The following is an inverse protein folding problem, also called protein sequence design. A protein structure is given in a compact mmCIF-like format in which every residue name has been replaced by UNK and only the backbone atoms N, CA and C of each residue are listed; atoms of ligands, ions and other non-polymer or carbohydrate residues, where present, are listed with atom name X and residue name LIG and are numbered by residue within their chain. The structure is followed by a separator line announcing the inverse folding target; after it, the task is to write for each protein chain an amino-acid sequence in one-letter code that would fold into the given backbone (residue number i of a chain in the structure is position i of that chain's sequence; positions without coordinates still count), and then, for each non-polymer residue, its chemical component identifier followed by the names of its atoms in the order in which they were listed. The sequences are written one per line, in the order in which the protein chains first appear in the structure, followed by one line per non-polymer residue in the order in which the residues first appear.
data_IF_226178627326
#
_entry.id   IF_226178627326
#
_cell.length_a   1.000
_cell.length_b   1.000
_cell.length_c   1.000
_cell.angle_alpha   90.00
_cell.angle_beta   90.00
_cell.angle_gamma   90.00
#
_symmetry.space_group_name_H-M   'P 1'
#
loop_
_entity.id
_entity.type
_entity.pdbx_description
1 polymer ?
#
# COMPACT_ATOMS: atom_id res chain seq x y z
N UNK A 1 16.40 -39.41 19.08
CA UNK A 1 16.64 -37.87 19.23
C UNK A 1 16.76 -37.10 19.38
N UNK A 2 17.74 -36.24 19.59
CA UNK A 2 17.67 -34.91 20.50
C UNK A 2 16.44 -34.26 20.05
N UNK A 3 16.13 -33.73 20.98
CA UNK A 3 14.62 -32.79 21.54
C UNK A 3 14.58 -31.70 20.30
N UNK A 4 13.79 -31.26 20.26
CA UNK A 4 13.65 -29.82 19.17
C UNK A 4 14.52 -28.65 20.59
N UNK A 5 14.27 -28.60 21.68
CA UNK A 5 14.94 -27.89 22.42
C UNK A 5 16.39 -28.09 22.68
N UNK A 6 17.13 -28.61 22.26
CA UNK A 6 18.47 -29.09 22.34
C UNK A 6 19.03 -29.26 21.26
N UNK A 7 18.23 -29.24 19.88
CA UNK A 7 18.93 -28.43 19.01
C UNK A 7 19.07 -27.20 18.52
N UNK A 8 17.59 -26.89 19.08
CA UNK A 8 18.01 -25.12 19.25
C UNK A 8 18.90 -24.00 20.65
N UNK A 9 19.55 -25.02 21.36
CA UNK A 9 20.71 -24.55 22.01
C UNK A 9 21.75 -25.17 21.67
N UNK A 10 22.13 -25.85 20.88
CA UNK A 10 23.35 -25.86 20.30
C UNK A 10 23.46 -25.16 18.78
N UNK A 11 22.23 -24.34 18.53
CA UNK A 11 22.24 -23.81 17.30
C UNK A 11 22.94 -22.35 17.85
N UNK A 12 22.17 -22.15 18.84
CA UNK A 12 22.34 -20.73 19.65
C UNK A 12 24.04 -20.30 20.25
N UNK A 13 24.52 -21.64 20.45
CA UNK A 13 26.06 -21.28 20.95
C UNK A 13 26.69 -21.60 20.03
N UNK A 14 26.37 -21.87 18.66
CA UNK A 14 27.46 -21.66 17.38
C UNK A 14 27.17 -20.76 16.33
N UNK A 15 26.25 -20.16 17.00
CA UNK A 15 26.07 -18.34 16.32
C UNK A 15 27.42 -17.55 16.25
N UNK A 16 28.41 -17.52 15.02
CA UNK A 16 28.94 -16.68 15.20
C UNK A 16 29.05 -15.08 15.37
N UNK A 17 30.33 -14.67 16.47
CA UNK A 17 29.69 -13.41 16.89
C UNK A 17 29.96 -12.39 16.05
N UNK A 18 28.83 -11.34 15.94
CA UNK A 18 29.37 -10.53 14.52
C UNK A 18 30.58 -10.24 15.12
N UNK A 19 31.53 -9.74 13.86
CA UNK A 19 33.23 -9.14 14.04
C UNK A 19 33.12 -7.69 14.13
N UNK A 20 31.58 -7.24 13.69
CA UNK A 20 31.84 -5.63 14.28
C UNK A 20 30.90 -5.63 15.58
N UNK A 21 31.38 -5.23 16.78
CA UNK A 21 30.45 -4.30 17.92
C UNK A 21 29.03 -4.04 17.55
N UNK A 22 28.06 -3.90 18.14
CA UNK A 22 26.53 -3.37 17.73
C UNK A 22 26.93 -2.31 17.67
N UNK A 23 27.23 -1.41 16.72
CA UNK A 23 27.52 0.16 16.58
C UNK A 23 26.07 0.95 16.84
N UNK A 24 26.04 1.93 18.09
CA UNK A 24 24.93 2.59 18.86
C UNK A 24 24.42 2.88 17.32
N UNK A 25 22.87 2.84 17.24
CA UNK A 25 21.99 3.23 16.28
C UNK A 25 22.04 4.63 16.63
N UNK A 26 22.64 5.45 15.23
CA UNK A 26 22.26 7.14 14.97
C UNK A 26 20.93 7.65 15.12
N UNK A 27 19.93 7.04 15.83
CA UNK A 27 19.03 7.84 15.92
C UNK A 27 19.01 9.29 14.98
N UNK A 28 20.10 9.86 15.18
CA UNK A 28 20.03 11.30 14.54
C UNK A 28 20.25 11.30 12.41
N UNK A 29 20.78 10.34 12.31
CA UNK A 29 20.46 9.78 10.79
C UNK A 29 19.59 9.88 10.18
N UNK A 30 18.40 10.51 10.75
CA UNK A 30 17.23 11.04 10.14
C UNK A 30 17.56 12.71 9.21
N UNK A 31 18.83 13.06 9.24
CA UNK A 31 18.99 14.34 8.75
C UNK A 31 18.87 13.64 7.24
N UNK A 32 17.70 14.01 6.43
CA UNK A 32 17.74 13.53 5.23
C UNK A 32 19.15 13.90 4.17
N UNK A 33 20.31 14.93 4.50
CA UNK A 33 21.13 15.29 3.70
C UNK A 33 22.16 14.18 4.04
N UNK A 34 22.30 13.05 5.33
CA UNK A 34 23.35 12.61 5.72
C UNK A 34 23.14 10.84 5.30
N UNK A 35 21.66 10.82 4.66
CA UNK A 35 20.77 9.32 4.50
C UNK A 35 21.23 9.81 2.69
N UNK A 36 21.59 8.26 2.23
CA UNK A 36 21.58 8.15 0.92
C UNK A 36 20.69 8.18 0.09
N UNK A 37 19.48 8.88 0.46
CA UNK A 37 18.20 9.03 0.33
C UNK A 37 18.89 9.94 -1.10
N UNK A 38 19.81 9.92 -2.11
CA UNK A 38 19.86 10.58 -3.13
C UNK A 38 18.80 11.31 -4.06
N UNK A 39 18.48 12.43 -4.09
CA UNK A 39 17.48 12.89 -4.55
C UNK A 39 17.21 12.81 -6.25
N UNK A 40 17.38 11.39 -6.33
CA UNK A 40 17.94 11.11 -7.68
C UNK A 40 17.08 9.07 -7.62
N UNK A 41 16.19 9.10 -6.46
CA UNK A 41 14.95 8.02 -6.37
C UNK A 41 14.84 7.85 -8.52
N UNK A 42 14.81 7.25 -9.37
CA UNK A 42 13.70 7.39 -10.38
C UNK A 42 12.79 8.17 -10.50
N UNK A 43 13.04 9.42 -10.50
CA UNK A 43 11.35 9.87 -11.46
C UNK A 43 10.86 9.16 -12.28
N UNK A 44 10.62 7.88 -12.44
CA UNK A 44 9.37 6.79 -13.21
C UNK A 44 8.62 7.19 -12.96
N UNK A 45 8.03 8.04 -14.05
CA UNK A 45 6.82 8.22 -13.96
C UNK A 45 5.60 7.13 -13.24
N UNK A 46 5.24 7.41 -12.09
CA UNK A 46 4.47 6.31 -10.90
C UNK A 46 3.16 6.67 -11.15
N UNK A 47 3.22 7.11 -12.37
CA UNK A 47 1.18 7.62 -13.29
C UNK A 47 1.12 6.44 -13.65
N UNK A 48 -0.26 6.25 -13.45
CA UNK A 48 -0.73 5.10 -14.68
C UNK A 48 -0.85 6.22 -15.76
N UNK A 49 -0.44 6.07 -16.92
CA UNK A 49 0.05 6.61 -18.08
C UNK A 49 0.22 7.70 -18.88
N UNK A 50 1.78 8.12 -18.14
CA UNK A 50 1.94 9.52 -18.49
C UNK A 50 2.17 10.69 -17.75
N UNK A 51 0.98 10.43 -16.77
CA UNK A 51 0.39 11.72 -16.27
C UNK A 51 0.98 12.77 -15.33
N UNK A 52 2.05 11.80 -15.11
CA UNK A 52 3.20 12.44 -13.82
C UNK A 52 2.55 12.49 -12.49
N UNK A 53 2.91 13.45 -11.47
CA UNK A 53 2.93 13.97 -10.48
C UNK A 53 1.45 15.04 -10.22
N UNK A 54 0.57 14.86 -11.37
CA UNK A 54 -0.34 15.80 -11.25
C UNK A 54 -1.63 14.73 -10.75
N UNK A 55 -1.58 13.07 -11.10
CA UNK A 55 -2.24 12.55 -10.53
C UNK A 55 -2.05 12.11 -8.91
N UNK A 56 -1.21 12.66 -8.45
CA UNK A 56 -0.17 12.52 -6.81
C UNK A 56 -1.00 13.48 -5.88
N UNK A 57 -1.03 14.62 -6.74
CA UNK A 57 -0.97 15.79 -5.68
C UNK A 57 -2.41 16.49 -5.87
N UNK A 58 -3.13 16.26 -7.11
CA UNK A 58 -4.51 17.31 -7.33
C UNK A 58 -5.26 16.59 -6.71
N UNK A 59 -6.40 17.09 -6.38
CA UNK A 59 -7.67 16.20 -6.19
C UNK A 59 -8.24 15.19 -7.26
N UNK A 60 -8.39 13.96 -7.31
CA UNK A 60 -9.08 13.61 -8.38
C UNK A 60 -10.10 13.47 -8.97
N UNK A 61 -10.12 14.48 -9.52
CA UNK A 61 -11.53 15.10 -10.15
C UNK A 61 -11.32 14.90 -11.55
N UNK A 62 -10.25 14.70 -12.28
CA UNK A 62 -9.98 14.34 -13.55
C UNK A 62 -10.44 13.20 -14.25
N UNK A 63 -10.83 12.91 -15.05
CA UNK A 63 -11.30 11.11 -15.54
C UNK A 63 -9.92 10.59 -16.32
N UNK A 64 -8.50 11.53 -16.31
CA UNK A 64 -7.63 10.27 -16.34
C UNK A 64 -7.06 10.33 -15.35
N UNK A 65 -7.81 9.81 -14.15
CA UNK A 65 -6.99 8.62 -12.74
C UNK A 65 -7.58 8.00 -13.03
N UNK A 66 -8.73 7.42 -13.55
CA UNK A 66 -9.12 6.27 -13.87
C UNK A 66 -10.56 5.77 -12.78
N UNK A 67 -11.29 5.18 -13.20
CA UNK A 67 -12.88 4.91 -12.30
C UNK A 67 -11.83 4.70 -11.02
N UNK A 68 -11.44 5.28 -9.80
CA UNK A 68 -10.83 4.65 -8.82
C UNK A 68 -11.52 4.82 -7.68
N UNK A 69 -12.73 5.56 -8.16
CA UNK A 69 -14.07 5.46 -6.98
C UNK A 69 -15.30 4.67 -6.80
N UNK A 70 -16.08 4.89 -6.41
CA UNK A 70 -17.81 4.40 -6.80
C UNK A 70 -18.25 5.10 -7.58
N UNK A 71 -18.49 5.23 -8.74
CA UNK A 71 -18.39 6.22 -9.88
C UNK A 71 -20.10 6.39 -10.09
N UNK A 72 -20.82 7.34 -9.44
CA UNK A 72 -22.18 7.25 -9.66
C UNK A 72 -22.67 7.51 -11.70
N UNK A 73 -23.41 6.02 -11.44
CA UNK A 73 -23.97 6.82 -12.97
C UNK A 73 -25.34 7.53 -12.68
N UNK A 74 -25.46 8.18 -13.74
CA UNK A 74 -26.61 8.77 -13.86
C UNK A 74 -27.79 8.10 -14.71
N UNK A 75 -29.16 8.08 -14.70
CA UNK A 75 -30.09 7.73 -15.66
C UNK A 75 -30.50 6.37 -15.27
N UNK A 76 -30.23 5.63 -13.87
CA UNK A 76 -30.85 4.01 -13.51
C UNK A 76 -32.35 5.08 -13.11
N UNK A 77 -32.76 3.38 -13.31
CA UNK A 77 -34.12 3.54 -12.62
C UNK A 77 -34.60 3.49 -11.31
N UNK A 78 -33.28 3.40 -10.45
CA UNK A 78 -33.20 3.24 -8.78
C UNK A 78 -31.94 3.66 -8.04
N UNK A 79 -31.60 3.51 -7.07
CA UNK A 79 -30.68 3.59 -6.52
C UNK A 79 -29.28 2.50 -6.97
N UNK A 80 -28.13 2.88 -7.22
CA UNK A 80 -27.29 1.67 -7.19
C UNK A 80 -27.19 0.44 -6.08
N UNK A 81 -26.67 -0.32 -6.57
CA UNK A 81 -27.15 -1.63 -5.55
C UNK A 81 -26.22 -1.77 -5.11
N UNK A 82 -24.81 -1.20 -4.84
CA UNK A 82 -23.55 -0.64 -4.10
C UNK A 82 -23.67 0.24 -3.32
N UNK A 83 -24.63 1.43 -3.29
CA UNK A 83 -24.86 2.53 -2.50
C UNK A 83 -25.75 2.14 -1.43
N UNK A 84 -26.09 1.01 -1.12
CA UNK A 84 -26.90 0.58 0.04
C UNK A 84 -26.13 -0.35 0.97
N UNK A 85 -26.35 -0.09 2.04
CA UNK A 85 -25.86 -1.40 3.07
C UNK A 85 -25.79 -2.32 2.37
N UNK A 86 -25.28 -3.81 3.31
CA UNK A 86 -24.85 -5.03 2.62
C UNK A 86 -26.14 -5.79 3.17
N UNK A 87 -27.18 -5.48 3.87
CA UNK A 87 -28.24 -6.04 4.35
C UNK A 87 -29.37 -5.51 3.34
N UNK A 88 -29.69 -4.84 2.45
CA UNK A 88 -30.40 -3.91 1.91
C UNK A 88 -29.66 -4.14 0.55
N UNK A 89 -28.48 -4.71 0.32
CA UNK A 89 -28.35 -5.02 -1.30
C UNK A 89 -29.94 -6.45 -1.93
N UNK A 90 -29.43 -5.98 -3.29
CA UNK A 90 -30.46 -6.85 -3.78
C UNK A 90 -32.08 -6.78 -3.74
N UNK A 91 -32.25 -6.01 -2.94
CA UNK A 91 -33.89 -5.28 -2.91
C UNK A 91 -34.62 -4.87 -3.90
N UNK A 92 -36.10 -4.99 -4.16
CA UNK A 92 -36.50 -4.26 -5.01
C UNK A 92 -36.62 -2.74 -5.23
N UNK A 93 -36.33 -2.57 -6.49
CA UNK A 93 -35.91 -0.67 -6.93
C UNK A 93 -34.98 -0.13 -7.04
N UNK A 94 -33.46 -1.32 -6.30
CA UNK A 94 -32.32 -1.30 -6.90
C UNK A 94 -32.13 -1.19 -8.04
N UNK A 95 -31.17 -0.38 -8.45
CA UNK A 95 -30.43 -0.53 -9.98
C UNK A 95 -29.38 -1.67 -9.85
N UNK A 96 -28.83 -2.87 -10.59
CA UNK A 96 -27.85 -3.81 -9.89
C UNK A 96 -26.68 -3.34 -11.61
N UNK A 97 -25.76 -2.46 -11.04
CA UNK A 97 -24.54 -1.91 -11.20
C UNK A 97 -22.79 -2.95 -11.23
N UNK A 98 -23.51 -4.18 -10.11
CA UNK A 98 -22.17 -5.18 -10.01
C UNK A 98 -22.59 -5.89 -11.36
N UNK A 99 -21.47 -6.35 -11.98
CA UNK A 99 -21.06 -7.28 -13.28
C UNK A 99 -20.27 -8.47 -12.32
#
# INVERSE_FOLDING_TARGET
MPSKAEIIDERKANLPLPDQPPVASDFNSADARTVNVGSGGQAGDLSHSGLGGDTLREPATTDVVGSTGREAKDGLKGIPNDAVTRDAKDKAGLAQTTK
#
